data_IF_518206731165
#
_entry.id   IF_518206731165
#
_cell.length_a   1.000
_cell.length_b   1.000
_cell.length_c   1.000
_cell.angle_alpha   90.00
_cell.angle_beta   90.00
_cell.angle_gamma   90.00
#
_symmetry.space_group_name_H-M   'P 1'
#
loop_
_entity.id
_entity.type
_entity.pdbx_description
1 polymer ?
#
# COMPACT_ATOMS: atom_id res chain seq x y z
N UNK A 1 -22.24 37.32 57.15
CA UNK A 1 -21.24 37.72 56.93
C UNK A 1 -21.30 38.14 55.14
N UNK A 2 -21.17 38.93 54.13
CA UNK A 2 -21.09 39.29 53.07
C UNK A 2 -20.22 38.27 52.26
N UNK A 3 -20.47 38.19 50.96
CA UNK A 3 -19.78 37.48 49.84
C UNK A 3 -19.42 39.46 48.93
N UNK A 4 -18.18 39.42 48.42
CA UNK A 4 -17.85 39.97 47.55
C UNK A 4 -17.03 39.76 46.64
N UNK A 5 -17.02 39.66 44.95
CA UNK A 5 -16.22 39.82 44.00
C UNK A 5 -15.64 41.00 43.86
N UNK A 6 -14.51 40.91 42.75
CA UNK A 6 -14.24 41.66 41.92
C UNK A 6 -12.80 41.38 41.07
N UNK A 7 -12.71 41.56 39.96
CA UNK A 7 -12.01 40.99 38.86
C UNK A 7 -10.58 41.37 38.20
N UNK A 8 -10.16 40.76 37.60
CA UNK A 8 -9.06 40.99 36.41
C UNK A 8 -7.57 41.61 36.19
N UNK A 9 -6.52 41.20 35.35
CA UNK A 9 -6.37 40.88 34.50
C UNK A 9 -5.62 40.02 34.13
N UNK A 10 -5.38 39.88 32.66
CA UNK A 10 -4.64 38.81 32.16
C UNK A 10 -3.20 39.94 31.95
N UNK A 11 -2.08 39.18 31.45
CA UNK A 11 -0.88 39.87 31.63
C UNK A 11 0.01 38.31 30.57
N UNK A 12 -0.38 38.51 29.07
CA UNK A 12 0.77 37.95 28.51
C UNK A 12 1.86 38.20 28.58
N UNK A 13 2.90 36.75 29.07
CA UNK A 13 4.43 37.20 28.54
C UNK A 13 4.44 36.34 27.44
N UNK A 14 5.06 37.22 26.14
CA UNK A 14 5.46 36.33 25.26
C UNK A 14 7.06 36.35 25.78
N UNK A 15 7.45 34.96 24.93
CA UNK A 15 8.87 34.74 25.25
C UNK A 15 9.10 34.20 23.30
N UNK A 16 9.93 34.72 23.47
CA UNK A 16 11.18 34.70 22.72
C UNK A 16 11.49 33.34 21.18
N UNK A 17 11.48 34.12 20.16
CA UNK A 17 11.89 33.04 18.86
C UNK A 17 13.24 32.30 18.99
N UNK A 18 12.66 31.27 18.69
CA UNK A 18 14.27 30.61 17.97
C UNK A 18 13.58 30.03 16.51
N UNK A 19 14.30 30.79 15.75
CA UNK A 19 14.34 30.61 14.12
C UNK A 19 15.38 29.39 14.09
N UNK A 20 15.25 28.43 13.97
CA UNK A 20 15.45 27.11 13.28
C UNK A 20 15.28 27.18 12.04
N UNK A 21 15.81 27.60 10.86
CA UNK A 21 15.87 26.63 9.31
C UNK A 21 16.60 25.61 8.97
N UNK A 22 16.09 24.31 9.97
CA UNK A 22 16.12 23.17 9.86
C UNK A 22 15.06 23.07 8.85
N UNK A 23 15.34 22.99 7.00
CA UNK A 23 14.30 22.54 6.52
C UNK A 23 14.23 21.21 7.02
N UNK A 24 13.75 20.31 7.61
CA UNK A 24 13.12 18.98 7.63
C UNK A 24 11.88 19.07 6.59
N UNK A 25 12.42 18.31 5.29
CA UNK A 25 11.82 17.52 4.39
C UNK A 25 11.35 16.34 5.41
N UNK A 26 10.51 16.27 6.10
CA UNK A 26 9.45 15.19 6.59
C UNK A 26 9.21 14.66 5.08
N UNK A 27 10.01 13.61 4.82
CA UNK A 27 9.70 12.13 3.43
C UNK A 27 8.02 12.06 4.82
N UNK A 28 7.66 12.73 3.82
CA UNK A 28 5.73 11.53 4.55
C UNK A 28 6.41 10.29 3.36
N UNK A 29 6.43 9.40 4.07
CA UNK A 29 6.49 8.04 3.22
C UNK A 29 4.78 7.97 2.94
N UNK A 30 5.04 8.20 1.63
CA UNK A 30 3.84 7.78 0.77
C UNK A 30 2.76 6.16 1.33
N UNK A 31 1.97 6.78 1.89
CA UNK A 31 1.17 5.30 2.18
C UNK A 31 1.18 4.63 0.93
N UNK A 32 2.48 3.59 0.76
CA UNK A 32 1.88 2.14 -0.34
C UNK A 32 1.71 1.63 0.14
N UNK A 33 0.62 0.93 0.32
CA UNK A 33 0.30 -0.49 0.59
C UNK A 33 1.26 -1.59 0.48
N UNK A 34 2.14 -1.63 1.56
CA UNK A 34 3.19 -2.87 0.63
C UNK A 34 2.07 -4.33 0.74
N UNK A 35 2.79 -4.96 -0.93
CA UNK A 35 1.92 -6.33 -0.28
C UNK A 35 3.20 -7.31 0.43
N UNK A 36 2.02 -7.95 1.16
CA UNK A 36 2.56 -8.20 2.69
C UNK A 36 3.22 -9.54 2.14
N UNK A 37 4.72 -9.74 2.80
CA UNK A 37 5.04 -10.75 2.76
C UNK A 37 4.76 -12.21 3.04
N UNK A 38 5.47 -13.33 2.46
CA UNK A 38 4.36 -14.68 2.69
C UNK A 38 4.24 -15.57 1.46
N UNK A 39 3.56 -16.78 1.91
CA UNK A 39 3.10 -17.74 0.61
C UNK A 39 1.87 -17.64 0.53
N UNK A 40 1.72 -17.41 -0.83
CA UNK A 40 0.18 -17.38 -1.71
C UNK A 40 0.37 -18.70 -2.84
N UNK A 41 -1.44 -18.74 -2.58
CA UNK A 41 -1.34 -19.32 -4.00
C UNK A 41 -1.97 -18.07 -4.92
N UNK A 42 -1.41 -18.10 -6.27
CA UNK A 42 -1.66 -17.55 -7.33
C UNK A 42 -2.21 -17.57 -8.27
N UNK A 43 -3.69 -17.22 -8.51
CA UNK A 43 -4.59 -17.52 -8.90
C UNK A 43 -4.61 -16.41 -10.62
N UNK A 44 -4.56 -16.67 -11.83
CA UNK A 44 -4.79 -16.14 -13.00
C UNK A 44 -6.64 -16.06 -13.55
N UNK A 45 -7.24 -15.84 -13.48
CA UNK A 45 -8.61 -16.03 -14.20
C UNK A 45 -9.06 -15.11 -15.27
N UNK A 46 -8.91 -15.45 -16.81
CA UNK A 46 -9.51 -15.01 -17.60
C UNK A 46 -11.00 -15.20 -17.83
N UNK A 47 -11.97 -14.44 -18.83
CA UNK A 47 -13.45 -14.89 -18.75
C UNK A 47 -14.30 -15.33 -17.57
N UNK A 48 -13.71 -15.30 -16.30
CA UNK A 48 -14.66 -16.15 -14.90
C UNK A 48 -14.16 -17.61 -15.18
N UNK A 49 -13.23 -17.86 -15.77
CA UNK A 49 -12.06 -19.56 -15.86
C UNK A 49 -10.86 -19.30 -15.18
N UNK A 50 -10.43 -20.16 -14.34
CA UNK A 50 -9.04 -20.20 -13.71
C UNK A 50 -8.15 -20.76 -15.31
N UNK A 51 -7.13 -19.88 -15.07
CA UNK A 51 -6.53 -20.37 -16.66
C UNK A 51 -5.19 -20.86 -16.22
N UNK A 52 -4.66 -20.34 -15.14
CA UNK A 52 -3.42 -20.95 -13.90
C UNK A 52 -3.58 -20.82 -12.58
N UNK A 53 -3.37 -21.74 -11.70
CA UNK A 53 -3.32 -21.78 -10.04
C UNK A 53 -1.50 -22.34 -10.30
N UNK A 54 -0.80 -21.65 -8.53
CA UNK A 54 0.08 -21.94 -8.46
C UNK A 54 0.36 -21.40 -7.19
N UNK A 55 1.67 -21.92 -7.06
CA UNK A 55 2.48 -21.68 -5.50
C UNK A 55 2.97 -20.23 -5.76
N UNK A 56 2.98 -19.06 -5.11
CA UNK A 56 3.84 -18.24 -5.24
C UNK A 56 4.59 -17.42 -4.16
N UNK A 57 5.47 -16.68 -3.64
CA UNK A 57 5.78 -16.04 -2.53
C UNK A 57 6.32 -14.96 -3.15
N UNK A 58 6.14 -13.84 -1.59
CA UNK A 58 6.64 -12.30 -1.91
C UNK A 58 7.52 -12.22 -0.71
N UNK A 59 8.70 -11.95 -1.78
CA UNK A 59 10.21 -11.50 -0.61
C UNK A 59 10.48 -10.64 -1.25
N UNK A 60 10.41 -9.86 -0.20
CA UNK A 60 10.98 -8.33 -0.14
C UNK A 60 10.00 -7.34 -0.96
N UNK A 61 10.60 -6.95 -1.98
CA UNK A 61 10.06 -6.14 -3.26
C UNK A 61 10.07 -7.23 -4.37
N UNK A 62 9.47 -8.59 -4.51
CA UNK A 62 9.61 -9.42 -5.43
C UNK A 62 8.48 -10.38 -5.23
N UNK A 63 7.60 -10.87 -5.80
CA UNK A 63 6.77 -11.75 -6.53
C UNK A 63 7.71 -12.76 -7.15
N UNK A 64 7.53 -13.88 -6.39
CA UNK A 64 8.20 -15.40 -6.99
C UNK A 64 7.25 -16.29 -7.26
N UNK A 65 7.25 -16.34 -8.37
CA UNK A 65 6.49 -17.76 -9.06
C UNK A 65 7.32 -18.52 -9.79
N UNK A 66 7.09 -18.33 -11.42
CA UNK A 66 8.43 -19.02 -12.23
C UNK A 66 9.61 -18.35 -12.47
N UNK A 67 9.69 -17.10 -11.93
CA UNK A 67 10.65 -16.17 -11.82
C UNK A 67 9.95 -15.19 -10.69
N UNK A 68 11.38 -14.03 -10.99
CA UNK A 68 11.13 -12.96 -9.45
C UNK A 68 10.57 -11.84 -10.75
N UNK A 69 9.44 -11.22 -10.28
CA UNK A 69 8.86 -10.20 -10.87
C UNK A 69 9.08 -9.12 -9.68
N UNK A 70 9.66 -7.63 -9.82
CA UNK A 70 9.51 -6.59 -8.82
C UNK A 70 8.39 -6.47 -9.00
N UNK A 71 7.52 -6.06 -8.07
CA UNK A 71 6.46 -5.16 -7.41
C UNK A 71 6.66 -3.75 -7.21
N UNK A 72 5.70 -3.32 -7.96
CA UNK A 72 5.44 -1.54 -7.99
C UNK A 72 4.82 -1.43 -7.32
N UNK A 73 4.80 -0.45 -6.27
CA UNK A 73 4.15 -0.20 -5.14
C UNK A 73 2.99 0.74 -5.66
N UNK A 74 1.48 0.36 -4.99
CA UNK A 74 1.10 1.16 -5.19
C UNK A 74 0.16 1.79 -3.70
N UNK A 75 -0.65 2.62 -3.79
CA UNK A 75 -1.65 2.99 -2.68
C UNK A 75 -2.30 1.79 -1.72
N UNK A 76 -3.06 1.15 -2.57
CA UNK A 76 -3.81 -0.16 -1.95
C UNK A 76 -2.96 -1.64 -2.12
N UNK A 77 -1.50 -1.58 -2.51
CA UNK A 77 -0.94 -2.54 -2.62
C UNK A 77 0.41 -2.47 -3.80
N UNK A 78 0.36 -3.03 -4.64
CA UNK A 78 1.24 -2.88 -5.79
C UNK A 78 0.90 -4.35 -7.30
N UNK A 79 1.89 -3.51 -8.08
CA UNK A 79 1.63 -4.66 -9.44
C UNK A 79 2.62 -5.38 -9.78
N UNK A 80 2.49 -6.01 -11.03
CA UNK A 80 3.65 -6.55 -11.16
C UNK A 80 3.66 -6.34 -12.68
N UNK A 81 4.59 -6.61 -13.46
CA UNK A 81 4.95 -6.70 -14.75
C UNK A 81 5.66 -7.97 -15.49
N UNK A 82 5.23 -8.85 -15.69
CA UNK A 82 5.20 -10.18 -15.91
C UNK A 82 6.21 -10.67 -17.28
N UNK A 83 5.83 -9.84 -18.25
CA UNK A 83 6.86 -9.39 -19.12
C UNK A 83 6.67 -8.25 -20.21
N UNK A 84 6.55 -7.68 -21.14
CA UNK A 84 6.58 -6.38 -21.62
C UNK A 84 4.90 -6.67 -22.02
N UNK A 85 4.01 -5.42 -21.63
CA UNK A 85 2.61 -5.23 -21.99
C UNK A 85 1.43 -6.42 -21.15
N UNK A 86 2.09 -7.48 -20.39
CA UNK A 86 1.51 -8.17 -19.34
C UNK A 86 1.44 -7.80 -17.95
N UNK A 87 0.59 -6.80 -17.31
CA UNK A 87 1.07 -6.13 -15.73
C UNK A 87 -0.64 -6.89 -15.11
N UNK A 88 -0.20 -7.37 -13.84
CA UNK A 88 -1.13 -7.50 -12.70
C UNK A 88 -1.01 -6.76 -11.92
N UNK A 89 -2.37 -6.25 -11.04
CA UNK A 89 -2.60 -5.13 -10.03
C UNK A 89 -3.32 -6.47 -8.90
N UNK A 90 -2.18 -6.20 -7.72
CA UNK A 90 -2.54 -7.01 -6.47
C UNK A 90 -2.83 -5.66 -5.94
N UNK A 91 -3.98 -5.30 -5.31
CA UNK A 91 -4.75 -4.89 -4.30
C UNK A 91 -5.34 -5.26 -3.06
N UNK A 92 -5.14 -5.17 -1.98
CA UNK A 92 -5.48 -5.63 -0.64
C UNK A 92 -6.86 -5.69 -0.63
N UNK A 93 -7.10 -7.14 -0.13
CA UNK A 93 -8.82 -7.37 -0.79
C UNK A 93 -9.10 -7.56 0.71
N UNK A 94 -8.55 -6.92 1.96
CA UNK A 94 -8.97 -6.48 3.44
C UNK A 94 -8.99 -8.17 4.39
N UNK A 95 -8.48 -9.36 3.25
CA UNK A 95 -8.38 -10.62 4.38
C UNK A 95 -7.47 -11.11 3.88
N UNK A 96 -6.70 -10.83 3.80
CA UNK A 96 -5.10 -11.20 4.00
C UNK A 96 -4.38 -11.50 2.59
N UNK A 97 -5.32 -11.20 1.41
CA UNK A 97 -5.15 -11.54 -0.04
C UNK A 97 -4.74 -9.84 -0.55
N UNK A 98 -4.43 -10.59 -2.00
CA UNK A 98 -4.33 -9.25 -2.54
C UNK A 98 -5.80 -10.06 -4.20
N UNK A 99 -6.02 -8.87 -5.10
CA UNK A 99 -6.61 -8.75 -5.96
C UNK A 99 -6.96 -7.90 -6.75
N UNK A 100 -6.71 -8.21 -8.14
CA UNK A 100 -6.96 -6.64 -9.11
C UNK A 100 -6.85 -7.18 -10.39
N UNK A 101 -7.13 -6.80 -11.36
CA UNK A 101 -6.99 -7.11 -12.51
C UNK A 101 -5.50 -7.03 -13.28
N UNK A 102 -6.44 -8.07 -14.74
CA UNK A 102 -4.73 -8.27 -15.56
C UNK A 102 -4.71 -7.79 -17.26
N UNK A 103 -3.87 -7.01 -17.69
CA UNK A 103 -3.87 -6.62 -18.76
C UNK A 103 -2.85 -6.85 -19.53
N UNK A 104 -3.21 -7.11 -20.83
CA UNK A 104 -2.54 -7.26 -21.70
C UNK A 104 -2.32 -5.96 -22.88
N UNK A 105 -1.62 -5.16 -22.79
CA UNK A 105 -1.56 -3.81 -23.57
C UNK A 105 -2.42 -2.68 -22.91
N UNK A 106 -3.60 -2.04 -23.22
CA UNK A 106 -4.23 -1.60 -22.76
C UNK A 106 -6.10 -2.26 -22.55
N UNK A 107 -5.79 -3.05 -22.95
CA UNK A 107 -7.01 -4.37 -22.79
C UNK A 107 -6.59 -5.06 -21.11
N UNK A 108 -7.82 -5.28 -20.78
CA UNK A 108 -8.05 -6.13 -19.67
C UNK A 108 -8.42 -7.60 -19.90
N UNK A 109 -7.41 -8.52 -19.48
CA UNK A 109 -7.78 -9.94 -20.15
C UNK A 109 -8.30 -10.65 -19.19
N UNK A 110 -8.13 -9.98 -17.56
CA UNK A 110 -8.65 -10.69 -16.80
C UNK A 110 -8.39 -10.16 -15.18
N UNK A 111 -8.10 -11.18 -13.76
CA UNK A 111 -8.14 -11.05 -12.85
C UNK A 111 -6.90 -11.80 -12.21
N UNK A 112 -6.18 -11.14 -11.31
CA UNK A 112 -4.86 -11.91 -10.86
C UNK A 112 -5.49 -11.92 -8.99
N UNK A 113 -5.00 -13.05 -8.54
CA UNK A 113 -5.64 -13.03 -7.08
C UNK A 113 -4.28 -13.45 -6.14
N UNK A 114 -3.76 -13.39 -5.11
CA UNK A 114 -2.68 -13.97 -4.05
C UNK A 114 -3.76 -14.21 -3.13
N UNK A 115 -3.70 -15.75 -2.30
CA UNK A 115 -4.46 -16.03 -1.75
C UNK A 115 -3.91 -16.25 -0.53
N UNK A 116 -3.51 -16.25 0.78
CA UNK A 116 -2.25 -16.27 1.96
C UNK A 116 -2.93 -18.39 1.97
N UNK A 117 -1.54 -18.86 1.79
CA UNK A 117 -1.31 -20.01 2.49
C UNK A 117 -1.10 -20.11 3.98
N UNK A 118 -1.65 -20.42 4.87
CA UNK A 118 -1.28 -20.25 6.12
C UNK A 118 -0.28 -20.92 6.75
#
# INVERSE_FOLDING_TARGET
>A
MSTRYISKKFIAIAAATAVGTGSFIAAVPAASADVRPGTYTSTTLSAGSVLLAREGHVEGDELVLIGRYKIHPTDTGGYVDFFPGHRVYMNDDGHGGYEGAAFLGPLEIGTFTLTPQG
#
